data_IF_370642605501
#
_entry.id   IF_370642605501
#
_cell.length_a   1.000
_cell.length_b   1.000
_cell.length_c   1.000
_cell.angle_alpha   90.00
_cell.angle_beta   90.00
_cell.angle_gamma   90.00
#
_symmetry.space_group_name_H-M   'P 1'
#
loop_
_entity.id
_entity.type
_entity.pdbx_description
1 polymer ?
#
# COMPACT_ATOMS: atom_id res chain seq x y z
N UNK A 1 12.06 2.07 -3.29
CA UNK A 1 12.91 1.27 -2.04
C UNK A 1 12.77 0.02 -2.49
N UNK A 2 14.18 -0.81 -1.95
CA UNK A 2 14.04 -2.12 -2.06
C UNK A 2 13.78 -2.26 -0.37
N UNK A 3 13.52 -3.71 -0.19
CA UNK A 3 14.37 -4.66 0.95
C UNK A 3 15.22 -4.20 1.41
N UNK A 4 15.66 -3.99 2.84
CA UNK A 4 17.36 -3.68 3.22
C UNK A 4 17.93 -5.45 3.38
N UNK A 5 19.20 -5.20 3.26
CA UNK A 5 20.20 -6.33 2.98
C UNK A 5 19.62 -7.38 4.97
N UNK A 6 19.30 -8.73 4.52
CA UNK A 6 19.06 -8.97 5.77
C UNK A 6 17.59 -9.38 6.22
N UNK A 7 16.94 -8.06 5.52
CA UNK A 7 15.15 -8.24 6.12
C UNK A 7 14.67 -9.14 5.32
N UNK A 8 13.71 -9.74 5.56
CA UNK A 8 12.64 -10.02 4.73
C UNK A 8 11.20 -10.07 5.21
N UNK A 9 9.91 -11.15 4.88
CA UNK A 9 8.64 -11.41 5.33
C UNK A 9 8.65 -12.34 5.89
N UNK A 10 9.36 -13.21 6.26
CA UNK A 10 9.06 -14.60 6.73
C UNK A 10 8.64 -14.36 8.02
N UNK A 11 8.72 -13.47 8.76
CA UNK A 11 8.17 -13.24 10.10
C UNK A 11 6.63 -12.73 9.96
N UNK A 12 5.69 -12.38 9.35
CA UNK A 12 4.97 -11.78 8.54
C UNK A 12 3.65 -12.61 8.89
N UNK A 13 2.97 -12.10 10.16
CA UNK A 13 1.91 -13.41 10.22
C UNK A 13 0.31 -13.22 10.20
N UNK A 14 0.27 -12.00 9.44
CA UNK A 14 -0.86 -11.05 9.09
C UNK A 14 -1.53 -10.67 7.63
N UNK A 15 -2.30 -10.74 6.67
CA UNK A 15 -2.63 -10.02 5.48
C UNK A 15 -2.04 -8.34 5.54
N UNK A 16 -1.51 -7.88 4.05
CA UNK A 16 -1.35 -6.76 3.86
C UNK A 16 -2.51 -6.19 3.31
N UNK A 17 -2.62 -4.93 3.50
CA UNK A 17 -3.24 -3.64 2.37
C UNK A 17 -2.14 -2.54 1.94
N UNK A 18 -1.84 -2.73 0.62
CA UNK A 18 -0.89 -1.45 0.50
C UNK A 18 -1.91 -0.50 -0.69
N UNK A 19 -1.94 0.48 -0.45
CA UNK A 19 -2.52 2.12 -0.63
C UNK A 19 -1.23 2.66 -1.57
N UNK A 20 -1.43 2.70 -2.54
CA UNK A 20 -0.16 3.11 -3.14
C UNK A 20 -0.80 4.42 -4.73
N UNK A 21 -0.25 5.55 -4.59
CA UNK A 21 -0.88 6.31 -5.84
C UNK A 21 0.67 6.18 -6.91
N UNK A 22 0.05 5.98 -7.99
CA UNK A 22 0.21 5.69 -9.96
C UNK A 22 1.54 6.02 -10.15
N UNK A 23 1.47 7.91 -9.46
CA UNK A 23 2.75 8.73 -10.03
C UNK A 23 3.05 9.23 -8.93
N UNK A 24 3.48 8.79 -7.90
CA UNK A 24 4.25 8.44 -6.41
C UNK A 24 6.01 8.44 -7.01
N UNK A 25 6.68 9.98 -6.94
CA UNK A 25 7.95 10.56 -7.57
C UNK A 25 8.95 9.36 -6.22
N UNK A 26 8.20 9.60 -5.08
CA UNK A 26 8.96 8.88 -4.03
C UNK A 26 9.25 7.37 -3.94
N UNK A 27 8.56 6.56 -3.96
CA UNK A 27 8.46 5.18 -4.41
C UNK A 27 7.22 4.95 -5.38
N UNK A 28 7.93 4.27 -6.38
CA UNK A 28 7.33 4.54 -7.56
C UNK A 28 6.68 2.74 -8.04
N UNK A 29 5.65 2.36 -8.97
CA UNK A 29 5.01 1.24 -9.29
C UNK A 29 5.84 -0.10 -9.52
N UNK A 30 7.45 0.51 -9.67
CA UNK A 30 8.37 -0.75 -9.76
C UNK A 30 8.62 -1.29 -8.11
N UNK A 31 8.76 -0.47 -7.32
CA UNK A 31 8.67 -0.79 -6.08
C UNK A 31 7.82 -1.55 -5.52
N UNK A 32 6.56 -1.10 -5.82
CA UNK A 32 5.07 -1.91 -5.75
C UNK A 32 5.35 -3.11 -5.85
N UNK A 33 5.48 -3.12 -7.27
CA UNK A 33 5.53 -4.74 -8.21
C UNK A 33 6.37 -5.76 -7.24
N UNK A 34 7.82 -5.24 -6.98
CA UNK A 34 9.14 -5.81 -6.27
C UNK A 34 8.56 -6.20 -4.82
N UNK A 35 7.56 -5.42 -4.05
CA UNK A 35 7.24 -5.47 -2.58
C UNK A 35 5.98 -6.78 -3.18
N UNK A 36 5.13 -6.65 -4.11
CA UNK A 36 4.13 -8.20 -4.22
C UNK A 36 4.85 -9.23 -4.76
N UNK A 37 6.19 -9.38 -5.43
CA UNK A 37 6.52 -10.70 -5.81
C UNK A 37 7.41 -11.28 -4.45
N UNK A 38 8.13 -10.22 -3.46
CA UNK A 38 8.52 -10.99 -2.22
C UNK A 38 7.02 -11.36 -1.58
N UNK A 39 6.09 -10.72 -1.32
CA UNK A 39 5.18 -11.44 -0.58
C UNK A 39 4.51 -12.27 -1.26
N UNK A 40 4.22 -12.81 -2.40
CA UNK A 40 3.74 -13.76 -2.97
C UNK A 40 5.49 -14.92 -2.59
N UNK A 41 6.69 -14.61 -2.95
CA UNK A 41 7.40 -15.92 -2.66
C UNK A 41 7.34 -16.20 -1.05
N UNK A 42 6.90 -15.79 -0.17
CA UNK A 42 6.86 -15.69 1.52
C UNK A 42 5.10 -15.84 1.40
N UNK A 43 4.21 -16.28 0.34
CA UNK A 43 2.66 -16.56 0.44
C UNK A 43 1.69 -16.25 1.67
N UNK A 44 2.16 -14.44 1.26
CA UNK A 44 1.45 -13.82 2.57
C UNK A 44 0.22 -13.13 1.74
N UNK A 45 -0.77 -13.27 2.22
CA UNK A 45 -2.17 -12.86 1.68
C UNK A 45 -2.36 -11.15 1.63
N UNK A 46 -2.22 -10.86 0.41
CA UNK A 46 -2.20 -9.35 0.41
C UNK A 46 -2.95 -8.36 -0.52
N UNK A 47 -3.67 -7.41 -0.38
CA UNK A 47 -4.05 -6.31 -1.24
C UNK A 47 -3.84 -4.93 -1.83
N UNK A 48 -3.57 -4.94 -2.82
CA UNK A 48 -3.07 -3.83 -3.52
C UNK A 48 -4.29 -2.66 -4.28
N UNK A 49 -4.34 -1.65 -3.80
CA UNK A 49 -4.82 -0.43 -4.31
C UNK A 49 -4.69 0.35 -5.12
N UNK A 50 -4.16 0.78 -6.54
CA UNK A 50 -3.33 1.99 -7.31
C UNK A 50 -4.58 2.94 -7.33
N UNK A 51 -4.38 3.90 -7.25
CA UNK A 51 -4.84 5.57 -7.21
C UNK A 51 -4.39 6.19 -8.65
N UNK A 52 -5.17 6.19 -9.62
CA UNK A 52 -4.92 6.70 -11.07
C UNK A 52 -4.25 8.38 -10.36
N UNK A 53 -2.83 8.66 -11.27
CA UNK A 53 -3.04 9.80 -11.12
C UNK A 53 -2.58 10.97 -9.55
N UNK A 54 -1.88 9.98 -9.08
CA UNK A 54 -2.07 10.31 -6.93
C UNK A 54 -0.56 10.39 -6.83
N UNK A 55 0.03 10.77 -6.65
CA UNK A 55 1.25 11.31 -5.36
C UNK A 55 1.29 11.09 -4.13
N UNK A 56 2.54 10.75 -3.72
CA UNK A 56 3.04 10.10 -2.48
C UNK A 56 1.89 10.46 -1.16
N UNK A 57 2.17 11.67 -0.68
CA UNK A 57 1.65 12.42 0.63
C UNK A 57 0.06 12.30 0.35
N UNK A 58 -0.85 11.91 -0.66
CA UNK A 58 -1.99 12.10 -1.10
C UNK A 58 -3.19 12.65 -0.16
N UNK A 59 -3.08 11.72 1.18
CA UNK A 59 -3.84 11.59 2.21
C UNK A 59 -3.50 12.76 3.10
N UNK A 60 -2.83 13.59 3.01
CA UNK A 60 -1.93 14.70 3.43
C UNK A 60 -2.54 15.95 3.64
N UNK A 61 -3.73 16.24 4.61
CA UNK A 61 -4.18 17.76 4.34
C UNK A 61 -3.18 18.54 4.91
N UNK A 62 -2.95 19.43 3.15
CA UNK A 62 -2.37 20.87 3.42
C UNK A 62 -0.62 20.26 3.09
N UNK A 63 -0.91 19.51 2.19
CA UNK A 63 0.22 18.83 1.40
C UNK A 63 0.52 19.71 0.35
N UNK A 64 1.49 19.58 -0.82
CA UNK A 64 0.68 19.67 -2.61
C UNK A 64 0.33 18.81 -2.87
N UNK A 65 0.38 17.56 -2.32
CA UNK A 65 0.09 16.21 -3.61
C UNK A 65 -1.52 15.60 -2.68
N UNK A 66 -1.84 16.55 -1.74
CA UNK A 66 -3.30 15.77 -1.21
C UNK A 66 -3.76 15.87 -2.56
N UNK A 67 -5.07 14.76 -2.26
CA UNK A 67 -6.08 14.58 -3.62
C UNK A 67 -7.70 14.26 -2.49
N UNK A 68 -8.17 14.42 -1.94
CA UNK A 68 -9.53 14.31 -1.09
C UNK A 68 -9.93 12.73 -1.84
N UNK A 69 -10.39 13.13 -3.02
CA UNK A 69 -11.00 12.07 -3.32
C UNK A 69 -10.31 10.22 -3.06
N UNK A 70 -8.80 10.65 -3.59
CA UNK A 70 -8.16 9.77 -3.68
C UNK A 70 -8.07 8.99 -1.62
N UNK A 71 -8.07 10.22 -0.84
CA UNK A 71 -8.15 10.01 0.70
C UNK A 71 -9.18 8.98 1.08
N UNK A 72 -10.24 9.81 0.93
CA UNK A 72 -11.71 8.91 0.67
C UNK A 72 -11.24 7.72 0.67
N UNK A 73 -11.08 7.33 -0.83
CA UNK A 73 -11.24 5.95 -1.23
C UNK A 73 -10.11 5.07 -0.47
N UNK A 74 -9.16 5.36 -0.14
CA UNK A 74 -8.35 4.61 0.70
C UNK A 74 -8.47 4.32 1.65
N UNK A 75 -9.51 5.33 2.49
CA UNK A 75 -9.88 5.02 4.12
C UNK A 75 -11.21 4.19 4.05
N UNK A 76 -11.86 4.62 2.97
CA UNK A 76 -12.98 3.02 2.50
C UNK A 76 -12.27 2.09 2.19
N UNK A 77 -11.03 1.57 2.02
CA UNK A 77 -10.63 0.39 1.41
C UNK A 77 -9.66 -0.09 2.65
N UNK A 78 -9.19 0.78 3.50
CA UNK A 78 -9.30 0.58 5.05
C UNK A 78 -9.76 -0.08 5.42
N UNK A 79 -10.90 0.40 5.96
CA UNK A 79 -12.04 0.01 6.74
C UNK A 79 -12.63 -0.96 6.38
N UNK A 80 -12.31 -1.30 4.70
CA UNK A 80 -12.95 -3.08 4.43
C UNK A 80 -12.42 -3.64 4.69
N UNK A 81 -11.18 -3.64 4.60
CA UNK A 81 -10.39 -4.67 4.90
C UNK A 81 -10.28 -5.09 6.10
N UNK A 82 -10.26 -4.02 7.35
CA UNK A 82 -10.28 -4.03 8.57
C UNK A 82 -11.65 -4.84 8.90
N UNK A 83 -12.52 -4.36 8.41
CA UNK A 83 -14.03 -5.10 9.05
C UNK A 83 -13.61 -6.83 7.70
N UNK A 84 -13.02 -7.03 7.19
CA UNK A 84 -12.67 -8.30 6.27
C UNK A 84 -11.76 -9.52 7.50
N UNK A 85 -10.98 -9.02 8.02
CA UNK A 85 -9.51 -9.62 8.29
C UNK A 85 -9.47 -9.20 9.95
N UNK A 86 -10.40 -8.63 10.65
CA UNK A 86 -10.42 -8.25 12.00
C UNK A 86 -11.63 -8.90 12.31
N UNK A 87 -11.77 -9.53 13.30
CA UNK A 87 -12.95 -10.11 14.16
C UNK A 87 -13.75 -8.94 14.97
N UNK A 88 -13.74 -7.75 14.44
CA UNK A 88 -14.56 -6.69 14.74
C UNK A 88 -15.95 -6.46 14.61
#
# INVERSE_FOLDING_TARGET
MKTPEGQNYSETTGAILILHGSVDPVSGMDDVTNLVKELNDFEIQHEVHIYGGVRHSFTIKGSRDYLEKAEKKSWDALLSYLNENSNL
#
